data_IF_453159366032
#
_entry.id   IF_453159366032
#
_cell.length_a   1.000
_cell.length_b   1.000
_cell.length_c   1.000
_cell.angle_alpha   90.00
_cell.angle_beta   90.00
_cell.angle_gamma   90.00
#
_symmetry.space_group_name_H-M   'P 1'
#
loop_
_entity.id
_entity.type
_entity.pdbx_description
1 polymer ?
#
# COMPACT_ATOMS: atom_id res chain seq x y z
N UNK A 1 40.53 15.36 -14.98
CA UNK A 1 39.97 16.43 -14.42
C UNK A 1 38.86 16.70 -14.99
N UNK A 2 39.15 16.67 -16.53
CA UNK A 2 37.65 17.27 -17.48
C UNK A 2 37.02 16.06 -17.45
N UNK A 3 37.04 14.33 -17.43
CA UNK A 3 36.17 13.73 -17.43
C UNK A 3 35.91 13.55 -16.44
N UNK A 4 36.42 13.40 -15.20
CA UNK A 4 35.54 13.76 -13.75
C UNK A 4 34.50 14.42 -13.97
N UNK A 5 35.17 15.66 -14.85
CA UNK A 5 33.78 16.81 -14.30
C UNK A 5 32.61 16.63 -15.22
N UNK A 6 32.92 15.88 -16.35
CA UNK A 6 32.08 15.43 -17.02
C UNK A 6 30.86 14.30 -16.48
N UNK A 7 31.34 13.12 -16.09
CA UNK A 7 30.86 12.12 -15.43
C UNK A 7 29.65 12.87 -14.35
N UNK A 8 30.50 13.86 -13.42
CA UNK A 8 29.83 14.22 -12.28
C UNK A 8 28.76 15.35 -13.19
N UNK A 9 28.76 15.79 -13.94
CA UNK A 9 27.40 16.26 -14.47
C UNK A 9 26.61 15.55 -14.94
N UNK A 10 26.99 14.36 -15.79
CA UNK A 10 25.83 13.57 -16.41
C UNK A 10 25.43 13.08 -14.94
N UNK A 11 26.09 12.54 -14.04
CA UNK A 11 25.39 11.75 -12.99
C UNK A 11 24.03 13.14 -12.06
N UNK A 12 24.63 14.26 -12.25
CA UNK A 12 23.52 15.13 -11.74
C UNK A 12 22.43 15.74 -12.43
N UNK A 13 22.73 15.40 -13.74
CA UNK A 13 21.78 15.33 -14.73
C UNK A 13 20.51 14.33 -14.66
N UNK A 14 21.05 13.06 -14.87
CA UNK A 14 20.30 11.61 -14.73
C UNK A 14 19.28 11.84 -13.13
N UNK A 15 20.26 12.07 -12.20
CA UNK A 15 19.01 12.37 -10.75
C UNK A 15 18.51 13.36 -10.65
N UNK A 16 18.83 14.55 -11.39
CA UNK A 16 17.76 15.54 -11.74
C UNK A 16 16.18 14.65 -12.65
N UNK A 17 16.67 14.12 -13.39
CA UNK A 17 15.64 13.64 -14.35
C UNK A 17 14.81 12.42 -13.56
N UNK A 18 15.60 11.47 -12.81
CA UNK A 18 15.18 9.96 -11.98
C UNK A 18 14.32 11.28 -10.62
N UNK A 19 14.44 12.44 -10.20
CA UNK A 19 13.78 13.29 -8.86
C UNK A 19 12.14 13.56 -9.59
N UNK A 20 12.66 14.17 -10.74
CA UNK A 20 11.79 14.37 -11.85
C UNK A 20 10.67 13.58 -11.94
N UNK A 21 10.96 12.55 -12.69
CA UNK A 21 9.92 11.08 -12.93
C UNK A 21 9.29 10.87 -12.21
N UNK A 22 10.46 10.48 -10.85
CA UNK A 22 10.01 10.22 -9.02
C UNK A 22 8.38 11.10 -8.98
N UNK A 23 8.81 12.56 -9.36
CA UNK A 23 7.56 13.18 -9.00
C UNK A 23 6.79 13.49 -9.56
N UNK A 24 6.69 12.88 -10.72
CA UNK A 24 5.67 12.78 -11.94
C UNK A 24 4.68 11.76 -11.47
N UNK A 25 5.57 10.46 -11.43
CA UNK A 25 5.01 8.88 -10.90
C UNK A 25 3.62 9.12 -9.57
N UNK A 26 4.59 9.57 -8.44
CA UNK A 26 3.60 9.64 -7.67
C UNK A 26 2.65 10.75 -7.49
N UNK A 27 3.14 11.25 -8.30
CA UNK A 27 1.56 12.53 -8.51
C UNK A 27 0.66 11.71 -9.55
N UNK A 28 0.82 11.22 -10.38
CA UNK A 28 0.21 9.76 -10.86
C UNK A 28 -0.63 9.04 -10.07
N UNK A 29 -0.07 8.87 -9.36
CA UNK A 29 -0.14 7.20 -8.54
C UNK A 29 -1.52 7.68 -6.87
N UNK A 30 -1.82 8.73 -7.24
CA UNK A 30 -2.78 9.18 -6.69
C UNK A 30 -2.41 9.58 -5.56
N UNK A 31 -3.20 10.20 -4.15
CA UNK A 31 -3.19 10.16 -3.05
C UNK A 31 -3.80 9.53 -1.50
N UNK A 32 -3.02 8.05 -1.51
CA UNK A 32 -3.07 7.67 -0.70
C UNK A 32 -2.22 7.37 0.01
N UNK A 33 -2.34 7.55 1.24
CA UNK A 33 -1.53 7.44 2.54
C UNK A 33 -0.63 6.28 2.37
N UNK A 34 0.36 6.03 2.74
CA UNK A 34 1.43 5.16 2.67
C UNK A 34 0.77 4.04 3.78
N UNK A 35 0.42 4.23 5.09
CA UNK A 35 -0.23 3.47 5.11
C UNK A 35 -1.09 3.10 5.14
N UNK A 36 -2.01 3.27 4.15
CA UNK A 36 -3.07 2.19 3.57
C UNK A 36 -2.96 2.23 2.03
N UNK A 37 -1.84 1.51 1.70
CA UNK A 37 -1.21 0.73 0.88
C UNK A 37 -1.29 -0.37 0.96
N UNK A 38 -1.76 -1.51 -0.58
CA UNK A 38 -2.04 -2.49 -0.21
C UNK A 38 -0.43 -3.18 -0.87
N UNK A 39 -0.28 -4.48 -0.85
CA UNK A 39 1.16 -4.83 -0.71
C UNK A 39 1.25 -4.94 -2.36
N UNK A 40 0.33 -5.10 -2.95
CA UNK A 40 0.81 -4.80 -4.43
C UNK A 40 1.16 -3.53 -4.70
N UNK A 41 0.39 -2.26 -3.90
CA UNK A 41 1.40 -1.00 -4.16
C UNK A 41 2.61 -0.84 -3.56
N UNK A 42 2.76 -1.47 -2.48
CA UNK A 42 4.03 -1.29 -1.86
C UNK A 42 4.91 -1.91 -2.62
N UNK A 43 5.14 -3.01 -3.10
CA UNK A 43 5.63 -3.99 -4.07
C UNK A 43 6.15 -3.27 -5.41
N UNK A 44 4.93 -2.41 -5.88
CA UNK A 44 5.01 -1.73 -7.07
C UNK A 44 5.95 -0.29 -6.69
N UNK A 45 5.96 0.40 -5.59
CA UNK A 45 6.06 1.37 -5.04
C UNK A 45 8.22 1.14 -4.74
N UNK A 46 8.43 0.16 -4.39
CA UNK A 46 9.73 -0.35 -3.97
C UNK A 46 10.30 -0.77 -5.52
N UNK A 47 10.04 -1.27 -6.23
CA UNK A 47 10.44 -1.87 -7.57
C UNK A 47 10.74 -0.15 -8.57
N UNK A 48 9.51 0.35 -8.49
CA UNK A 48 9.49 1.84 -9.20
C UNK A 48 10.81 2.54 -8.72
N UNK A 49 11.28 2.91 -7.55
CA UNK A 49 12.26 3.52 -6.37
C UNK A 49 13.52 2.66 -7.05
N UNK A 50 13.51 1.78 -7.28
CA UNK A 50 14.94 0.65 -7.70
C UNK A 50 15.20 1.31 -9.33
N UNK A 51 13.98 1.15 -9.98
CA UNK A 51 14.26 1.39 -11.12
C UNK A 51 14.73 3.11 -11.42
N UNK A 52 14.61 3.87 -10.48
CA UNK A 52 14.45 5.63 -10.36
C UNK A 52 16.30 5.54 -10.05
N UNK A 53 16.70 5.09 -9.19
CA UNK A 53 18.01 4.90 -8.29
C UNK A 53 19.40 4.21 -9.72
N UNK A 54 18.66 2.96 -10.43
CA UNK A 54 19.40 2.67 -11.72
C UNK A 54 19.06 3.78 -12.76
N UNK A 55 18.10 4.42 -12.95
CA UNK A 55 18.07 5.76 -13.73
C UNK A 55 19.32 7.04 -13.32
N UNK A 56 19.42 6.96 -12.25
CA UNK A 56 20.11 8.18 -11.72
C UNK A 56 21.71 7.93 -11.64
N UNK A 57 22.11 6.41 -11.68
CA UNK A 57 23.37 6.47 -12.03
C UNK A 57 23.75 5.40 -13.39
N UNK A 58 22.79 5.35 -13.97
CA UNK A 58 23.25 4.35 -15.45
C UNK A 58 23.55 5.59 -16.39
N UNK A 59 25.09 6.06 -16.99
CA UNK A 59 25.11 7.20 -17.80
C UNK A 59 24.97 6.59 -19.62
N UNK A 60 24.94 5.70 -19.19
CA UNK A 60 25.39 4.72 -20.93
C UNK A 60 23.94 4.14 -21.46
N UNK A 61 22.88 4.14 -20.36
CA UNK A 61 21.41 3.48 -21.14
C UNK A 61 20.37 4.41 -20.59
N UNK A 62 20.38 5.43 -20.01
CA UNK A 62 19.06 6.15 -19.19
C UNK A 62 18.19 5.62 -19.20
N UNK A 63 18.15 5.94 -20.57
CA UNK A 63 16.62 5.74 -21.07
C UNK A 63 15.78 4.55 -21.13
N UNK A 64 16.05 3.20 -20.47
CA UNK A 64 16.18 1.72 -20.45
C UNK A 64 15.31 1.87 -19.28
N UNK A 65 16.18 2.17 -17.99
CA UNK A 65 14.90 2.47 -17.02
C UNK A 65 14.21 3.28 -17.16
N UNK A 66 14.14 4.47 -17.86
CA UNK A 66 13.23 5.39 -17.96
C UNK A 66 12.22 5.16 -18.86
N UNK A 67 11.90 4.03 -19.92
CA UNK A 67 11.50 3.56 -20.57
C UNK A 67 10.21 2.67 -19.16
N UNK A 68 11.27 1.70 -18.68
CA UNK A 68 10.33 0.73 -17.91
C UNK A 68 9.54 1.61 -16.98
N UNK A 69 9.81 3.28 -16.27
CA UNK A 69 9.62 3.73 -15.34
C UNK A 69 7.74 3.89 -16.07
N UNK A 70 7.78 4.44 -17.24
CA UNK A 70 6.97 5.17 -17.67
C UNK A 70 5.52 4.12 -18.37
N UNK A 71 6.44 2.24 -18.54
CA UNK A 71 5.21 1.70 -18.67
C UNK A 71 4.87 0.90 -17.15
N UNK A 72 5.76 1.15 -15.61
CA UNK A 72 5.50 1.00 -14.79
C UNK A 72 4.02 1.99 -14.87
N UNK A 73 4.17 2.91 -14.72
CA UNK A 73 2.97 4.31 -14.51
C UNK A 73 1.95 4.21 -15.47
N UNK A 74 2.49 3.51 -16.56
CA UNK A 74 0.84 3.49 -17.31
C UNK A 74 0.24 2.20 -16.82
N UNK A 75 0.69 1.17 -16.84
CA UNK A 75 0.11 -0.01 -15.98
C UNK A 75 -0.66 0.00 -14.86
N UNK A 76 0.82 0.83 -13.80
CA UNK A 76 -0.47 1.20 -12.09
C UNK A 76 -1.17 2.02 -12.55
N UNK A 77 -1.56 3.19 -13.54
CA UNK A 77 -2.87 4.13 -13.51
C UNK A 77 -3.63 3.24 -14.28
N UNK A 78 -3.38 1.64 -15.16
CA UNK A 78 -4.47 0.93 -15.99
C UNK A 78 -5.40 0.28 -14.55
N UNK A 79 -4.31 -0.09 -14.07
CA UNK A 79 -5.06 -0.89 -12.64
C UNK A 79 -5.73 0.13 -11.75
N UNK A 80 -5.88 1.46 -11.51
CA UNK A 80 -6.30 1.66 -11.03
C UNK A 80 -7.71 2.39 -11.62
N UNK A 81 -7.09 2.71 -12.81
CA UNK A 81 -8.56 3.28 -13.39
C UNK A 81 -9.36 1.84 -13.60
N UNK A 82 -9.09 0.35 -13.83
CA UNK A 82 -10.01 -0.32 -14.05
C UNK A 82 -10.61 -0.93 -12.67
N UNK A 83 -9.75 -0.40 -11.55
CA UNK A 83 -9.78 -0.95 -10.17
C UNK A 83 -11.64 -0.27 -9.60
N UNK A 84 -11.38 1.14 -9.97
CA UNK A 84 -12.14 2.06 -9.62
C UNK A 84 -13.63 2.00 -10.80
N UNK A 85 -13.50 1.20 -11.40
CA UNK A 85 -14.87 1.51 -12.65
C UNK A 85 -15.46 -0.46 -12.58
N UNK A 86 -14.90 -1.32 -12.06
CA UNK A 86 -15.50 -2.41 -11.50
C UNK A 86 -15.14 -3.12 -10.39
N UNK A 87 -16.25 -3.70 -9.71
CA UNK A 87 -15.84 -4.13 -8.27
C UNK A 87 -15.37 -5.91 -8.49
N UNK A 88 -15.69 -6.27 -9.53
CA UNK A 88 -14.77 -8.05 -10.02
C UNK A 88 -13.06 -7.60 -10.41
N UNK A 89 -12.53 -6.10 -10.59
CA UNK A 89 -11.37 -5.78 -10.96
C UNK A 89 -10.85 -5.35 -9.35
N UNK A 90 -11.60 -4.82 -8.92
CA UNK A 90 -11.08 -4.01 -7.42
C UNK A 90 -10.93 -5.20 -6.67
N UNK A 91 -11.32 -6.45 -6.46
CA UNK A 91 -11.47 -7.57 -5.95
C UNK A 91 -10.40 -8.35 -5.89
N UNK A 92 -9.82 -8.26 -8.07
CA UNK A 92 -8.76 -9.14 -8.34
C UNK A 92 -7.46 -8.50 -8.02
N UNK A 93 -7.18 -7.28 -8.12
CA UNK A 93 -6.09 -6.59 -7.62
C UNK A 93 -5.76 -6.10 -5.97
N UNK A 94 -6.70 -5.79 -5.31
CA UNK A 94 -6.39 -5.24 -3.97
C UNK A 94 -7.44 -6.48 -2.95
N UNK A 95 -7.99 -7.68 -3.89
CA UNK A 95 -8.37 -8.34 -2.16
C UNK A 95 -9.81 -7.82 -1.85
N UNK A 96 -10.13 -8.88 -0.87
CA UNK A 96 -11.66 -8.44 -0.53
C UNK A 96 -11.25 -7.92 1.18
N UNK A 97 -12.19 -7.32 1.61
CA UNK A 97 -11.80 -7.25 3.26
C UNK A 97 -12.50 -8.89 4.06
N UNK A 98 -12.23 -9.02 5.06
CA UNK A 98 -12.60 -10.01 5.72
C UNK A 98 -12.98 -10.52 7.03
N UNK A 99 -14.15 -10.71 7.63
CA UNK A 99 -15.11 -10.53 8.48
C UNK A 99 -13.75 -11.51 9.77
N UNK A 100 -13.08 -11.21 10.46
CA UNK A 100 -12.68 -12.21 11.66
C UNK A 100 -13.18 -12.60 12.31
N UNK A 101 -14.19 -11.45 13.18
CA UNK A 101 -14.92 -11.38 14.56
C UNK A 101 -16.25 -10.99 13.85
N UNK A 102 -17.47 -11.72 14.35
CA UNK A 102 -18.81 -10.88 14.00
C UNK A 102 -19.67 -11.41 15.33
N UNK A 103 -20.64 -10.04 15.64
CA UNK A 103 -21.19 -10.40 16.95
C UNK A 103 -20.34 -11.03 18.23
N UNK A 104 -19.26 -10.50 18.72
CA UNK A 104 -18.45 -10.66 19.54
C UNK A 104 -17.90 -12.25 19.35
N UNK A 105 -18.08 -13.20 18.34
CA UNK A 105 -18.01 -14.41 18.02
C UNK A 105 -16.38 -14.14 17.13
N UNK A 106 -15.44 -15.21 17.44
CA UNK A 106 -14.05 -15.15 16.66
C UNK A 106 -14.18 -16.52 15.49
N UNK A 107 -14.19 -15.67 14.13
CA UNK A 107 -14.11 -17.28 13.45
C UNK A 107 -13.03 -17.58 13.09
N UNK A 108 -12.59 -18.55 13.66
CA UNK A 108 -11.17 -19.43 13.63
C UNK A 108 -11.03 -19.56 11.90
N UNK A 109 -12.00 -20.05 11.27
CA UNK A 109 -11.81 -20.34 10.05
C UNK A 109 -11.40 -19.34 9.41
N UNK A 110 -11.84 -18.35 8.90
CA UNK A 110 -11.36 -16.83 8.72
C UNK A 110 -9.73 -16.42 9.22
N UNK A 111 -9.62 -16.22 10.23
CA UNK A 111 -8.39 -16.17 11.13
C UNK A 111 -7.05 -16.98 10.05
N UNK A 112 -7.24 -17.96 10.10
CA UNK A 112 -6.64 -19.41 9.08
C UNK A 112 -6.56 -18.90 8.12
N UNK A 113 -7.85 -18.59 7.39
CA UNK A 113 -7.53 -17.95 6.09
C UNK A 113 -6.84 -16.94 5.61
N UNK A 114 -6.84 -15.88 6.17
CA UNK A 114 -5.81 -14.68 6.80
C UNK A 114 -4.70 -14.98 6.75
N UNK A 115 -4.64 -15.95 7.48
CA UNK A 115 -2.93 -16.01 8.28
C UNK A 115 -2.29 -15.50 9.18
N UNK A 116 -3.46 -15.13 9.93
CA UNK A 116 -3.64 -14.24 11.24
C UNK A 116 -3.71 -15.69 12.46
N UNK A 117 -2.73 -15.64 13.70
CA UNK A 117 -3.17 -16.10 14.83
C UNK A 117 -3.80 -15.04 15.62
N UNK A 118 -4.43 -15.34 17.04
CA UNK A 118 -5.03 -15.51 17.92
C UNK A 118 -4.32 -14.30 18.42
N UNK A 119 -2.94 -14.43 18.80
CA UNK A 119 -2.15 -13.55 19.90
C UNK A 119 -1.75 -12.17 18.83
N UNK A 120 -1.75 -12.31 17.43
CA UNK A 120 -1.65 -11.60 16.60
C UNK A 120 -3.06 -10.53 16.39
N UNK A 121 -4.35 -11.11 16.15
CA UNK A 121 -5.50 -10.41 16.70
C UNK A 121 -5.92 -9.34 17.73
N UNK A 122 -5.68 -10.26 18.78
CA UNK A 122 -5.67 -9.71 19.60
C UNK A 122 -4.75 -8.44 20.41
N UNK A 123 -3.11 -8.41 19.25
CA UNK A 123 -2.08 -7.75 19.56
C UNK A 123 -3.04 -6.28 18.94
N UNK A 124 -3.20 -6.50 17.54
CA UNK A 124 -4.18 -5.36 16.90
C UNK A 124 -5.48 -4.98 17.14
N UNK A 125 -5.82 -5.72 18.43
CA UNK A 125 -7.45 -5.66 19.09
C UNK A 125 -6.91 -4.10 20.19
N UNK A 126 -5.67 -4.81 20.83
CA UNK A 126 -5.29 -3.91 22.16
C UNK A 126 -4.53 -2.58 21.45
N UNK A 127 -3.79 -2.42 20.56
CA UNK A 127 -3.38 -1.52 19.61
C UNK A 127 -4.34 -0.38 19.48
N UNK A 128 -5.30 -0.78 19.29
CA UNK A 128 -6.98 -0.11 18.82
C UNK A 128 -7.78 0.25 20.06
N UNK A 129 -7.37 -0.19 21.31
CA UNK A 129 -7.44 0.64 22.76
C UNK A 129 -8.45 -0.59 23.02
N UNK A 130 -8.93 -1.80 22.73
CA UNK A 130 -9.92 -2.87 22.89
C UNK A 130 -9.02 -3.81 23.82
N UNK A 131 -9.04 -3.67 25.14
CA UNK A 131 -8.03 -4.87 25.68
C UNK A 131 -9.28 -5.84 26.53
N UNK A 132 -10.32 -5.88 26.06
CA UNK A 132 -11.29 -6.73 26.63
C UNK A 132 -12.18 -7.06 25.39
N UNK A 133 -11.56 -8.22 24.74
CA UNK A 133 -12.18 -9.03 23.39
C UNK A 133 -13.88 -8.93 23.55
N UNK A 134 -14.50 -8.72 24.42
CA UNK A 134 -16.39 -9.07 25.07
C UNK A 134 -16.59 -6.79 24.80
N UNK A 135 -15.83 -6.20 24.40
CA UNK A 135 -15.61 -4.69 24.00
C UNK A 135 -16.05 -4.51 22.57
N UNK A 136 -15.92 -5.57 21.60
CA UNK A 136 -15.74 -5.85 20.00
C UNK A 136 -16.96 -6.23 19.55
N UNK A 137 -18.11 -5.90 18.74
CA UNK A 137 -18.94 -6.77 18.05
C UNK A 137 -18.22 -6.89 16.86
N UNK A 138 -17.64 -6.37 16.39
CA UNK A 138 -17.27 -6.64 14.80
C UNK A 138 -15.52 -6.71 14.19
N UNK A 139 -14.99 -7.48 13.88
CA UNK A 139 -13.82 -7.08 13.83
C UNK A 139 -13.60 -7.55 11.48
N UNK A 140 -12.79 -6.80 11.59
CA UNK A 140 -12.67 -6.64 9.77
C UNK A 140 -10.86 -6.66 9.13
N UNK A 141 -10.84 -7.56 9.20
CA UNK A 141 -9.39 -7.51 7.87
C UNK A 141 -9.87 -6.27 6.94
N UNK A 142 -8.99 -5.61 6.48
CA UNK A 142 -8.93 -4.78 5.57
C UNK A 142 -8.03 -4.88 4.36
N UNK A 143 -7.92 -4.48 3.35
CA UNK A 143 -7.41 -4.85 2.02
C UNK A 143 -5.47 -4.64 2.34
N UNK A 144 -5.71 -3.84 3.18
CA UNK A 144 -3.57 -3.18 3.71
C UNK A 144 -3.77 -4.18 4.58
N UNK A 145 -4.18 -4.78 5.07
CA UNK A 145 -3.68 -5.90 6.58
C UNK A 145 -3.94 -5.17 8.10
N UNK A 146 -4.95 -3.67 7.89
CA UNK A 146 -5.26 -3.50 8.82
C UNK A 146 -5.90 -4.29 9.42
N UNK A 147 -6.86 -3.81 10.98
CA UNK A 147 -7.75 -4.81 11.35
C UNK A 147 -8.62 -3.86 11.66
N UNK A 148 -10.02 -3.65 11.02
CA UNK A 148 -11.19 -2.26 11.73
C UNK A 148 -12.03 -2.88 13.19
N UNK A 149 -12.25 -2.55 13.89
CA UNK A 149 -12.71 -2.41 14.80
C UNK A 149 -14.21 -1.82 15.10
N UNK A 150 -15.23 -2.67 15.32
CA UNK A 150 -16.84 -1.89 15.72
C UNK A 150 -17.25 -2.30 17.01
N UNK A 151 -16.85 -1.27 18.32
CA UNK A 151 -17.23 -2.01 19.22
C UNK A 151 -18.45 -2.30 19.80
N UNK A 152 -18.85 -3.12 20.25
CA UNK A 152 -20.08 -3.71 21.39
C UNK A 152 -21.15 -2.39 21.34
N UNK A 153 -22.52 -2.25 21.32
CA UNK A 153 -22.75 -1.31 21.51
C UNK A 153 -22.88 -0.72 22.85
N UNK A 154 -22.60 -1.80 23.50
CA UNK A 154 -22.45 -1.28 25.21
C UNK A 154 -21.37 -0.50 25.88
N UNK A 155 -20.36 -0.85 24.99
CA UNK A 155 -18.99 0.16 25.06
C UNK A 155 -19.37 1.18 24.02
N UNK A 156 -20.07 1.06 23.12
CA UNK A 156 -20.07 2.95 22.74
C UNK A 156 -20.52 3.95 23.47
N UNK A 157 -19.33 4.72 22.98
CA UNK A 157 -19.51 6.41 23.62
C UNK A 157 -21.28 7.04 23.07
N UNK A 158 -21.68 7.38 24.27
CA UNK A 158 -23.35 8.08 24.64
C UNK A 158 -23.31 8.89 23.47
N UNK A 159 -24.24 9.22 22.74
CA UNK A 159 -24.21 10.03 21.91
C UNK A 159 -25.58 10.62 22.21
N UNK A 160 -24.92 12.00 22.55
CA UNK A 160 -25.60 13.36 23.09
C UNK A 160 -26.83 13.43 22.17
N UNK A 161 -28.05 13.23 22.72
CA UNK A 161 -29.52 13.35 22.05
C UNK A 161 -29.64 14.79 21.36
#
# INVERSE_FOLDING_TARGET
MQQFLQETGQVALTSLLSLVSMFVFTRLSGKRQISQMSPFDYLNAVTVGSIAAEMATNLESWYRPFTALVIYGAVTRAVEYTACKSIAMRTFWSGRSMILMKNGVISKANLQRASIDLNEFLGQARLAGYFDPNEIETAILENNGQISFLPASTARPATPK
#
